data_IF_552836719896
#
_entry.id   IF_552836719896
#
_cell.length_a   1.000
_cell.length_b   1.000
_cell.length_c   1.000
_cell.angle_alpha   90.00
_cell.angle_beta   90.00
_cell.angle_gamma   90.00
#
_symmetry.space_group_name_H-M   'P 1'
#
loop_
_entity.id
_entity.type
_entity.pdbx_description
1 polymer ?
#
# COMPACT_ATOMS: atom_id res chain seq x y z
N UNK A 1 -15.49 20.80 -6.92
CA UNK A 1 -13.62 20.42 -6.85
C UNK A 1 -13.34 19.57 -6.33
N UNK A 2 -12.41 19.27 -7.22
CA UNK A 2 -11.95 17.92 -6.98
C UNK A 2 -10.31 18.20 -6.94
N UNK A 3 -9.44 17.37 -5.94
CA UNK A 3 -8.23 17.72 -5.58
C UNK A 3 -7.59 16.80 -6.74
N UNK A 4 -6.22 17.15 -7.47
CA UNK A 4 -5.31 16.83 -8.11
C UNK A 4 -4.08 16.91 -7.23
N UNK A 5 -3.90 15.33 -7.02
CA UNK A 5 -2.71 15.50 -6.05
C UNK A 5 -1.46 14.65 -7.09
N UNK A 6 -0.88 15.68 -7.76
CA UNK A 6 0.29 15.63 -8.69
C UNK A 6 1.54 15.22 -8.59
N UNK A 7 1.69 15.14 -7.26
CA UNK A 7 2.90 14.18 -6.97
C UNK A 7 2.88 13.13 -5.61
N UNK A 8 3.66 12.13 -5.67
CA UNK A 8 3.01 11.56 -4.49
C UNK A 8 4.32 10.07 -4.82
N UNK A 9 5.00 9.71 -3.68
CA UNK A 9 5.75 8.04 -3.61
C UNK A 9 6.20 8.64 -2.18
N UNK A 10 6.89 7.01 -2.05
CA UNK A 10 7.88 6.76 -0.47
C UNK A 10 9.49 7.19 -0.88
N UNK A 11 9.46 8.15 -0.26
CA UNK A 11 10.90 8.81 -0.57
C UNK A 11 11.97 8.28 0.43
N UNK A 12 12.13 7.07 0.62
CA UNK A 12 13.13 6.28 1.48
C UNK A 12 14.69 7.18 0.90
N UNK A 13 14.95 7.01 0.21
CA UNK A 13 16.50 7.65 0.12
C UNK A 13 16.93 8.99 0.29
N UNK A 14 15.95 9.75 0.54
CA UNK A 14 16.10 11.10 1.18
C UNK A 14 17.13 10.70 2.74
N UNK A 15 16.26 9.64 3.06
CA UNK A 15 16.67 9.90 4.54
C UNK A 15 18.16 8.86 4.28
N UNK A 16 18.63 8.04 3.86
CA UNK A 16 19.55 7.54 4.26
C UNK A 16 21.25 7.65 2.57
N UNK A 17 20.75 8.70 1.59
CA UNK A 17 20.97 9.22 0.77
C UNK A 17 21.48 7.59 -0.31
N UNK A 18 20.96 6.77 -0.25
CA UNK A 18 21.38 5.36 -1.00
C UNK A 18 19.70 5.17 -2.08
N UNK A 19 20.05 5.22 -2.55
CA UNK A 19 18.88 4.83 -3.82
C UNK A 19 19.39 3.91 -4.83
N UNK A 20 19.27 2.49 -4.16
CA UNK A 20 19.31 0.98 -5.07
C UNK A 20 18.03 0.52 -4.80
N UNK A 21 17.85 -0.76 -5.46
CA UNK A 21 16.85 -1.75 -5.54
C UNK A 21 16.21 -1.85 -3.98
N UNK A 22 17.19 -2.27 -3.20
CA UNK A 22 17.41 -3.06 -1.74
C UNK A 22 16.05 -1.95 -1.14
N UNK A 23 16.50 -0.28 -1.51
CA UNK A 23 15.57 0.08 -0.55
C UNK A 23 13.99 0.31 -1.02
N UNK A 24 13.88 -0.70 -1.72
CA UNK A 24 12.35 -0.87 -2.38
C UNK A 24 11.64 -1.77 -2.11
N UNK A 25 11.67 -2.40 -0.22
CA UNK A 25 11.32 -3.75 -0.50
C UNK A 25 9.66 -3.53 -0.09
N UNK A 26 9.45 -4.90 0.28
CA UNK A 26 7.65 -5.36 0.71
C UNK A 26 7.26 -3.88 1.49
N UNK A 27 7.67 -3.49 2.55
CA UNK A 27 7.33 -2.56 3.00
C UNK A 27 7.14 -1.10 2.30
N UNK A 28 7.90 -0.85 1.07
CA UNK A 28 7.07 0.11 0.51
C UNK A 28 6.26 -0.22 -0.28
N UNK A 29 5.92 -1.33 -0.56
CA UNK A 29 4.53 -1.94 -1.07
C UNK A 29 3.55 -1.43 -0.57
N UNK A 30 3.81 -1.98 0.71
CA UNK A 30 2.45 -2.16 2.17
C UNK A 30 2.12 -0.69 1.84
N UNK A 31 3.11 0.17 1.75
CA UNK A 31 2.50 1.69 2.21
C UNK A 31 2.14 2.24 0.40
N UNK A 32 2.33 1.69 -0.65
CA UNK A 32 2.01 2.22 -1.66
C UNK A 32 0.58 1.75 -1.81
N UNK A 33 0.32 0.26 -1.85
CA UNK A 33 -0.93 -0.05 -1.22
C UNK A 33 -2.02 1.01 -0.45
N UNK A 34 -1.63 0.96 0.94
CA UNK A 34 -2.07 1.78 1.80
C UNK A 34 -2.69 3.28 1.31
N UNK A 35 -1.94 4.02 0.77
CA UNK A 35 -1.59 5.39 0.11
C UNK A 35 -3.27 4.87 -1.39
N UNK A 36 -2.69 4.20 -2.00
CA UNK A 36 -3.80 3.93 -3.17
C UNK A 36 -5.55 3.54 -2.78
N UNK A 37 -5.13 3.01 -1.14
CA UNK A 37 -6.72 2.29 -0.25
C UNK A 37 -7.33 3.91 -0.03
N UNK A 38 -6.31 4.66 0.57
CA UNK A 38 -6.38 6.58 0.89
C UNK A 38 -7.04 6.93 -0.09
N UNK A 39 -6.95 6.68 -1.74
CA UNK A 39 -7.28 7.67 -2.36
C UNK A 39 -8.32 7.29 -3.07
N UNK A 40 -8.63 5.95 -3.05
CA UNK A 40 -9.44 5.18 -3.58
C UNK A 40 -10.79 5.76 -2.42
N UNK A 41 -10.73 5.11 -1.27
CA UNK A 41 -11.92 5.93 -0.15
C UNK A 41 -12.13 7.25 -0.12
N UNK A 42 -10.96 8.21 -0.43
CA UNK A 42 -11.77 9.74 -1.27
C UNK A 42 -11.98 10.48 -2.37
N UNK A 43 -12.27 9.25 -2.81
CA UNK A 43 -12.49 9.56 -5.01
C UNK A 43 -13.50 10.52 -4.87
N UNK A 44 -14.21 11.06 -3.67
CA UNK A 44 -15.48 12.02 -4.12
C UNK A 44 -14.67 13.28 -4.17
N UNK A 45 -13.53 13.57 -3.79
CA UNK A 45 -12.74 14.74 -3.21
C UNK A 45 -11.59 14.86 -4.22
N UNK A 46 -10.48 13.20 -4.28
CA UNK A 46 -9.64 12.78 -5.00
C UNK A 46 -10.01 12.74 -6.58
N UNK A 47 -9.94 13.32 -7.13
CA UNK A 47 -10.09 13.20 -8.69
C UNK A 47 -8.79 12.38 -9.37
N UNK A 48 -7.64 12.79 -9.04
CA UNK A 48 -6.91 12.29 -9.53
C UNK A 48 -5.08 12.25 -8.47
N UNK A 49 -4.52 11.32 -8.35
CA UNK A 49 -3.03 11.25 -7.82
C UNK A 49 -1.85 10.47 -9.07
N UNK A 50 -1.08 10.78 -9.21
CA UNK A 50 0.15 10.47 -10.00
C UNK A 50 1.23 10.22 -9.09
N UNK A 51 1.98 9.06 -9.77
CA UNK A 51 2.71 8.44 -8.89
C UNK A 51 4.14 9.14 -9.50
N UNK A 52 4.71 9.72 -8.56
CA UNK A 52 6.08 10.57 -8.93
C UNK A 52 7.93 10.19 -8.44
N UNK A 53 8.81 9.73 -9.07
CA UNK A 53 8.46 9.20 -10.57
C UNK A 53 8.27 7.83 -10.63
N UNK A 54 7.87 7.59 -11.98
CA UNK A 54 7.34 6.04 -12.06
C UNK A 54 8.76 5.26 -12.47
N UNK A 55 9.91 5.25 -13.41
CA UNK A 55 10.47 4.98 -13.73
C UNK A 55 11.73 5.85 -13.09
N UNK A 56 13.00 4.96 -12.62
CA UNK A 56 14.39 5.26 -12.17
C UNK A 56 14.22 5.81 -10.53
N UNK A 57 14.80 6.90 -9.92
CA UNK A 57 14.77 7.45 -8.94
C UNK A 57 14.25 6.79 -7.31
N UNK A 58 13.33 6.94 -7.21
CA UNK A 58 12.06 5.81 -6.42
C UNK A 58 11.09 5.44 -6.93
N UNK A 59 11.41 5.42 -8.48
CA UNK A 59 9.97 4.73 -8.85
C UNK A 59 9.79 3.34 -9.20
N UNK A 60 9.11 2.61 -9.31
CA UNK A 60 7.88 1.32 -9.30
C UNK A 60 9.01 0.57 -10.18
N UNK A 61 9.74 1.20 -11.15
CA UNK A 61 10.38 0.41 -12.34
C UNK A 61 11.69 1.23 -12.53
N UNK A 62 12.92 0.20 -12.19
CA UNK A 62 14.48 0.53 -12.36
C UNK A 62 14.97 -0.19 -13.44
N UNK A 63 15.82 0.93 -13.98
CA UNK A 63 16.11 0.37 -15.31
C UNK A 63 17.79 0.80 -15.25
N UNK A 64 18.60 -0.26 -15.69
CA UNK A 64 19.96 -0.94 -15.42
C UNK A 64 20.38 -1.24 -17.28
N UNK A 65 21.63 -1.53 -17.39
CA UNK A 65 22.49 -1.46 -18.33
C UNK A 65 22.20 -3.14 -19.34
N UNK A 66 21.73 -3.67 -17.71
CA UNK A 66 21.66 -4.84 -18.16
C UNK A 66 19.40 -5.30 -18.93
N UNK A 67 19.13 -4.33 -18.39
CA UNK A 67 17.60 -4.68 -18.69
C UNK A 67 16.66 -3.98 -17.27
N UNK A 68 15.40 -3.72 -17.12
CA UNK A 68 14.77 -3.10 -16.35
C UNK A 68 14.18 -4.50 -15.11
N UNK A 69 13.66 -3.81 -14.04
CA UNK A 69 13.55 -4.57 -12.98
C UNK A 69 12.14 -3.67 -12.56
N UNK A 70 11.06 -4.58 -12.24
CA UNK A 70 9.84 -3.92 -11.23
C UNK A 70 10.09 -3.86 -9.88
N UNK A 71 9.94 -3.04 -9.25
CA UNK A 71 10.05 -3.06 -7.87
C UNK A 71 8.90 -3.30 -7.19
N UNK A 72 9.21 -3.61 -5.64
CA UNK A 72 8.17 -4.22 -5.13
C UNK A 72 6.52 -2.94 -5.39
N UNK A 73 6.82 -1.79 -5.49
CA UNK A 73 5.72 -1.10 -5.35
C UNK A 73 4.90 -1.21 -6.80
N UNK A 74 5.67 -2.28 -7.92
CA UNK A 74 4.59 -2.47 -9.11
C UNK A 74 3.19 -3.30 -9.66
N UNK A 75 3.76 -4.84 -8.62
CA UNK A 75 2.88 -5.29 -8.57
C UNK A 75 1.73 -4.85 -7.91
N UNK A 76 1.83 -4.11 -6.82
CA UNK A 76 0.57 -3.16 -6.11
C UNK A 76 -0.19 -2.47 -7.25
N UNK A 77 0.45 -1.53 -8.16
CA UNK A 77 0.09 -0.86 -9.22
C UNK A 77 -1.06 -2.03 -10.06
N UNK A 78 -0.50 -3.00 -10.51
CA UNK A 78 -0.66 -4.09 -11.21
C UNK A 78 -2.13 -4.84 -10.98
N UNK A 79 -2.20 -5.20 -9.01
CA UNK A 79 -3.24 -5.63 -8.90
C UNK A 79 -4.38 -4.91 -8.65
N UNK A 80 -4.34 -3.43 -8.63
CA UNK A 80 -5.15 -2.50 -7.98
C UNK A 80 -5.47 -1.95 -9.17
N UNK A 81 -4.95 -1.82 -10.70
CA UNK A 81 -5.46 -1.26 -11.97
C UNK A 81 -6.30 -2.27 -12.29
N UNK A 82 -6.18 -3.87 -12.16
CA UNK A 82 -7.30 -4.56 -12.83
C UNK A 82 -8.07 -5.25 -11.84
N UNK A 83 -8.16 -5.08 -10.46
CA UNK A 83 -8.79 -5.49 -9.45
C UNK A 83 -9.58 -4.25 -8.37
N UNK A 84 -9.98 -2.96 -9.25
CA UNK A 84 -10.98 -2.29 -8.71
C UNK A 84 -12.04 -1.56 -9.66
N UNK A 85 -13.34 -1.42 -8.77
CA UNK A 85 -14.56 -1.35 -9.49
C UNK A 85 -14.32 0.03 -9.52
N UNK A 86 -15.42 0.19 -10.49
CA UNK A 86 -15.97 1.66 -10.32
C UNK A 86 -16.76 2.36 -9.77
N UNK A 87 -17.51 1.52 -8.60
CA UNK A 87 -18.00 2.40 -7.34
C UNK A 87 -17.19 2.13 -6.08
N UNK A 88 -16.56 2.70 -5.05
CA UNK A 88 -16.08 2.65 -4.07
C UNK A 88 -17.63 2.09 -3.00
N UNK A 89 -17.73 1.08 -1.84
CA UNK A 89 -18.09 0.84 -1.08
C UNK A 89 -17.38 1.09 0.13
N UNK A 90 -18.16 1.80 1.21
CA UNK A 90 -18.25 1.85 2.58
C UNK A 90 -17.26 0.56 3.52
N UNK A 91 -16.39 1.04 4.13
CA UNK A 91 -15.72 -0.64 4.82
C UNK A 91 -15.24 -0.23 6.03
N UNK A 92 -15.70 -0.84 7.02
CA UNK A 92 -15.03 -0.63 8.51
C UNK A 92 -14.57 -1.70 8.83
N UNK A 93 -13.78 -1.89 10.01
CA UNK A 93 -12.76 -2.91 10.47
C UNK A 93 -13.23 -2.48 11.91
N UNK A 94 -13.64 -3.81 12.09
CA UNK A 94 -13.94 -4.01 14.10
C UNK A 94 -12.49 -4.74 14.34
N UNK A 95 -11.80 -4.70 15.18
CA UNK A 95 -10.61 -5.67 15.99
C UNK A 95 -9.68 -4.75 16.66
N UNK A 96 -8.53 -5.71 15.81
CA UNK A 96 -7.11 -5.28 16.97
C UNK A 96 -6.57 -3.62 16.37
N UNK A 97 -6.38 -2.73 16.83
CA UNK A 97 -5.21 -1.38 17.25
C UNK A 97 -3.92 -1.64 17.23
N UNK A 98 -2.79 -1.22 17.02
CA UNK A 98 -1.96 -0.85 16.58
C UNK A 98 -1.53 0.62 17.17
N UNK A 99 -0.41 0.45 17.84
CA UNK A 99 0.08 1.97 18.82
C UNK A 99 0.91 2.29 17.54
N UNK A 100 0.78 3.32 17.19
CA UNK A 100 2.14 3.69 16.42
C UNK A 100 3.18 4.69 17.40
N UNK A 101 3.74 4.23 17.67
CA UNK A 101 4.43 5.53 18.33
C UNK A 101 4.70 6.52 17.72
N UNK A 102 4.79 7.42 18.16
CA UNK A 102 6.10 8.54 18.24
C UNK A 102 7.23 8.29 17.31
N UNK A 103 7.07 8.58 15.79
CA UNK A 103 8.34 8.22 15.09
C UNK A 103 9.32 9.35 15.44
N UNK A 104 10.55 8.92 16.27
CA UNK A 104 11.84 9.11 16.64
C UNK A 104 12.16 9.78 15.59
N UNK A 105 12.12 10.85 15.35
CA UNK A 105 12.78 11.08 14.00
C UNK A 105 13.75 10.17 13.16
N UNK A 106 14.41 10.12 11.83
CA UNK A 106 15.49 9.02 11.57
C UNK A 106 16.27 9.07 12.15
N UNK A 107 17.00 7.91 12.75
CA UNK A 107 18.25 7.40 13.20
C UNK A 107 19.09 7.53 12.21
N UNK A 108 18.59 7.71 10.77
CA UNK A 108 20.05 8.57 9.46
C UNK A 108 20.79 9.76 10.23
N UNK A 109 21.66 9.62 10.45
CA UNK A 109 22.40 10.94 10.78
C UNK A 109 22.37 12.49 10.26
N UNK A 110 21.31 12.69 9.56
CA UNK A 110 21.10 13.88 9.04
C UNK A 110 20.08 14.12 9.82
N UNK A 111 20.17 15.72 10.26
CA UNK A 111 19.13 15.98 10.92
C UNK A 111 18.19 16.70 10.28
N UNK A 112 17.08 16.11 10.88
CA UNK A 112 15.17 16.78 10.23
C UNK A 112 15.52 18.33 9.92
N UNK A 113 16.80 18.52 10.32
CA UNK A 113 16.79 20.57 10.49
C UNK A 113 16.26 20.92 8.54
N UNK A 114 16.79 19.99 8.16
CA UNK A 114 16.76 20.53 6.75
C UNK A 114 14.85 20.41 5.79
N UNK A 115 14.80 20.16 6.78
CA UNK A 115 12.72 20.15 5.94
C UNK A 115 12.32 20.93 7.01
N UNK A 116 12.71 22.42 6.64
CA UNK A 116 11.93 23.54 6.91
C UNK A 116 10.54 23.62 6.30
N UNK A 117 9.55 22.53 6.72
CA UNK A 117 8.11 23.26 6.36
C UNK A 117 8.18 24.05 7.54
N UNK A 118 8.01 25.36 7.02
CA UNK A 118 7.72 26.82 7.58
C UNK A 118 6.76 26.04 8.29
N UNK A 119 7.32 26.66 9.95
CA UNK A 119 6.03 26.65 11.30
C UNK A 119 6.44 25.36 11.66
N UNK A 120 7.26 24.08 11.50
CA UNK A 120 7.46 22.81 12.28
C UNK A 120 8.88 23.56 13.19
N UNK A 121 8.32 23.98 14.84
CA UNK A 121 9.05 23.83 15.60
C UNK A 121 8.94 22.16 15.69
N UNK A 122 10.26 21.62 16.48
CA UNK A 122 10.00 20.27 16.89
C UNK A 122 8.81 19.23 17.25
N UNK A 123 7.75 18.95 16.62
CA UNK A 123 6.31 18.27 16.89
C UNK A 123 6.85 17.00 16.98
N UNK A 124 6.89 16.72 18.43
CA UNK A 124 6.36 15.44 18.53
C UNK A 124 5.12 14.99 18.08
N UNK A 125 4.76 14.38 16.90
CA UNK A 125 3.94 13.70 16.53
C UNK A 125 3.52 12.99 17.48
N UNK A 126 1.60 13.06 18.40
CA UNK A 126 1.20 12.05 19.15
C UNK A 126 1.54 10.95 18.49
N UNK A 127 1.61 9.65 19.46
CA UNK A 127 1.02 8.44 19.25
C UNK A 127 -0.25 8.33 18.66
N UNK A 128 -0.62 7.54 17.20
CA UNK A 128 -1.85 7.30 16.97
C UNK A 128 -2.15 5.67 16.89
N UNK A 129 -3.40 5.33 17.43
CA UNK A 129 -3.77 4.20 17.21
C UNK A 129 -4.57 3.81 15.74
N UNK A 130 -3.84 2.75 15.03
CA UNK A 130 -4.53 2.72 13.44
C UNK A 130 -4.96 1.08 13.58
N UNK A 131 -6.07 0.83 12.96
CA UNK A 131 -6.28 -0.55 12.34
C UNK A 131 -5.30 -1.24 12.13
N UNK A 132 -5.45 -2.93 12.28
CA UNK A 132 -4.42 -3.95 12.14
C UNK A 132 -4.64 -4.03 10.67
N UNK A 133 -5.67 -3.87 10.54
CA UNK A 133 -5.71 -4.75 8.49
C UNK A 133 -6.54 -2.93 8.15
N UNK A 134 -5.92 -2.99 6.99
CA UNK A 134 -6.82 -1.86 5.94
C UNK A 134 -7.09 -2.23 4.75
N UNK A 135 -8.72 -1.97 5.07
CA UNK A 135 -9.74 -2.35 3.73
C UNK A 135 -10.22 -1.40 2.89
N UNK A 136 -10.30 -1.63 1.50
CA UNK A 136 -11.37 -0.99 0.32
C UNK A 136 -11.92 -1.95 -0.58
N UNK A 137 -13.19 -1.76 -0.57
CA UNK A 137 -14.32 -2.28 -1.29
C UNK A 137 -14.56 -1.60 -2.46
N UNK A 138 -14.59 -2.15 -3.55
CA UNK A 138 -15.22 -1.72 -4.73
C UNK A 138 -16.07 -2.61 -5.87
N UNK A 139 -16.85 -1.86 -6.49
CA UNK A 139 -17.68 -2.88 -7.55
C UNK A 139 -18.24 -2.23 -8.66
N UNK A 140 -18.79 -2.88 -9.49
CA UNK A 140 -18.83 -2.96 -10.54
C UNK A 140 -20.33 -2.78 -10.79
N UNK A 141 -21.09 -2.62 -11.55
CA UNK A 141 -22.42 -2.83 -12.29
C UNK A 141 -22.87 -4.30 -12.24
N UNK A 142 -22.07 -5.26 -12.69
CA UNK A 142 -22.73 -6.68 -12.91
C UNK A 142 -22.24 -7.53 -12.04
N UNK A 143 -22.38 -6.65 -10.39
CA UNK A 143 -22.20 -6.74 -9.11
C UNK A 143 -20.98 -7.45 -8.95
N UNK A 144 -19.92 -7.81 -9.82
CA UNK A 144 -18.61 -8.04 -8.98
C UNK A 144 -18.17 -7.09 -8.08
N UNK A 145 -17.72 -8.07 -7.02
CA UNK A 145 -17.06 -6.91 -6.15
C UNK A 145 -15.37 -7.54 -5.74
N UNK A 146 -14.66 -6.33 -5.62
CA UNK A 146 -13.28 -6.64 -5.16
C UNK A 146 -12.85 -5.72 -3.91
N UNK A 147 -12.36 -6.67 -2.88
CA UNK A 147 -11.83 -6.19 -1.96
C UNK A 147 -10.33 -6.07 -1.63
N UNK A 148 -9.66 -5.10 -1.22
CA UNK A 148 -8.32 -5.01 -1.05
C UNK A 148 -8.20 -4.84 0.53
N UNK A 149 -6.85 -5.57 0.65
CA UNK A 149 -6.81 -5.99 2.43
C UNK A 149 -5.66 -5.81 2.44
N UNK A 150 -4.79 -5.19 3.46
CA UNK A 150 -4.01 -5.01 3.59
C UNK A 150 -3.13 -4.94 5.26
N UNK A 151 -2.73 -6.08 5.51
CA UNK A 151 -2.55 -6.56 6.89
C UNK A 151 -1.12 -5.60 7.28
N UNK A 152 -0.81 -4.79 8.27
CA UNK A 152 -0.12 -3.65 8.78
C UNK A 152 0.38 -4.27 9.85
N UNK A 153 0.15 -5.53 10.17
CA UNK A 153 1.25 -6.39 11.68
C UNK A 153 2.27 -6.25 11.00
N UNK A 154 3.40 -6.05 11.76
CA UNK A 154 5.24 -6.32 11.46
C UNK A 154 5.51 -8.20 11.07
N UNK A 155 5.24 -8.91 11.91
CA UNK A 155 5.67 -10.31 12.13
C UNK A 155 4.21 -11.32 12.25
N UNK A 156 2.90 -10.78 12.02
CA UNK A 156 2.00 -12.00 12.25
C UNK A 156 0.69 -11.82 11.19
N UNK A 157 0.36 -12.94 10.82
CA UNK A 157 -0.34 -12.95 10.16
C UNK A 157 -1.88 -12.83 10.82
N UNK A 158 -3.15 -12.41 10.34
CA UNK A 158 -4.56 -11.76 11.03
C UNK A 158 -5.19 -12.85 10.23
N UNK A 159 -6.35 -13.52 11.38
CA UNK A 159 -7.53 -14.04 10.86
C UNK A 159 -8.46 -13.16 10.78
N UNK A 160 -9.63 -12.93 9.42
CA UNK A 160 -10.30 -12.07 9.34
C UNK A 160 -11.74 -12.63 8.70
N UNK A 161 -12.78 -12.11 9.09
CA UNK A 161 -14.24 -12.37 9.04
C UNK A 161 -14.52 -11.27 7.91
N UNK A 162 -15.11 -11.25 6.90
CA UNK A 162 -15.77 -10.76 5.87
C UNK A 162 -17.29 -10.77 5.93
N UNK A 163 -17.89 -9.35 6.50
CA UNK A 163 -19.09 -9.76 6.16
C UNK A 163 -19.61 -8.87 5.38
N UNK A 164 -20.78 -8.94 4.27
CA UNK A 164 -21.08 -8.16 3.50
C UNK A 164 -22.98 -7.66 4.02
N UNK A 165 -22.98 -6.72 4.15
CA UNK A 165 -24.31 -5.67 5.09
C UNK A 165 -24.97 -5.17 2.94
N UNK A 166 -26.26 -5.57 3.20
CA UNK A 166 -27.26 -4.92 2.54
C UNK A 166 -26.88 -5.77 1.16
N UNK A 167 -25.97 -6.62 1.04
CA UNK A 167 -25.24 -7.77 0.00
C UNK A 167 -27.17 -8.61 -0.49
N UNK A 168 -27.56 -8.46 -1.78
CA UNK A 168 -28.49 -8.39 -2.76
C UNK A 168 -28.82 -10.24 -2.81
N UNK A 169 -27.79 -11.13 -2.55
CA UNK A 169 -27.67 -12.43 -2.40
C UNK A 169 -26.20 -13.09 -1.96
N UNK A 170 -26.05 -14.32 -2.09
CA UNK A 170 -24.67 -14.69 -1.93
C UNK A 170 -23.36 -14.54 -2.80
N UNK A 171 -22.67 -14.14 -2.28
CA UNK A 171 -20.92 -14.04 -2.84
C UNK A 171 -19.78 -15.11 -2.33
N UNK A 172 -19.08 -15.24 -3.92
CA UNK A 172 -18.60 -16.31 -3.88
C UNK A 172 -17.21 -15.72 -4.31
N UNK A 173 -16.04 -15.80 -3.26
CA UNK A 173 -14.84 -15.74 -4.43
C UNK A 173 -14.40 -16.33 -5.04
N UNK A 174 -14.36 -16.02 -6.37
CA UNK A 174 -14.02 -16.57 -7.51
C UNK A 174 -12.36 -16.05 -7.64
N UNK A 175 -11.73 -15.31 -7.53
CA UNK A 175 -9.90 -15.25 -7.47
C UNK A 175 -9.98 -14.20 -6.27
N UNK A 176 -8.39 -15.09 -6.01
CA UNK A 176 -7.97 -14.31 -4.22
C UNK A 176 -5.83 -14.14 -4.89
N UNK A 177 -5.43 -12.77 -4.91
CA UNK A 177 -4.25 -12.63 -5.21
C UNK A 177 -3.44 -12.43 -3.75
N UNK A 178 -2.62 -12.54 -3.40
CA UNK A 178 -1.46 -11.83 -2.02
C UNK A 178 -0.29 -11.12 -3.26
N UNK A 179 0.08 -10.31 -2.25
CA UNK A 179 1.69 -9.83 -2.65
C UNK A 179 2.09 -9.96 -1.05
N UNK A 180 3.41 -10.78 -0.71
CA UNK A 180 4.11 -11.27 0.23
C UNK A 180 5.42 -11.54 0.65
N UNK A 181 5.85 -11.82 1.47
CA UNK A 181 7.42 -12.27 1.65
C UNK A 181 7.40 -12.30 2.93
N UNK A 182 8.06 -13.30 3.83
CA UNK A 182 8.39 -13.39 5.03
C UNK A 182 9.55 -12.26 5.96
N UNK A 183 10.14 -11.80 5.10
CA UNK A 183 10.62 -10.61 4.76
C UNK A 183 10.54 -9.08 4.31
N UNK A 184 9.88 -8.22 5.36
CA UNK A 184 9.55 -7.03 5.29
C UNK A 184 10.49 -6.31 4.15
N UNK A 185 12.11 -6.23 4.21
CA UNK A 185 12.65 -5.88 3.77
C UNK A 185 13.24 -6.07 2.16
N UNK A 186 12.60 -7.44 1.89
CA UNK A 186 12.63 -8.26 0.64
C UNK A 186 12.37 -7.06 -0.36
N UNK A 187 13.12 -7.12 -0.88
CA UNK A 187 13.45 -6.25 -3.14
C UNK A 187 13.54 -6.98 -3.66
N UNK A 188 13.03 -6.16 -5.09
CA UNK A 188 13.22 -7.28 -6.12
C UNK A 188 14.21 -6.61 -6.67
N UNK A 189 15.53 -6.75 -7.37
CA UNK A 189 16.35 -6.61 -8.09
C UNK A 189 16.51 -7.38 -9.56
N UNK A 190 18.05 -7.09 -10.00
CA UNK A 190 17.95 -7.84 -10.94
C UNK A 190 18.58 -9.49 -10.78
N UNK A 191 18.80 -9.72 -9.72
CA UNK A 191 19.56 -10.93 -8.68
C UNK A 191 18.16 -12.12 -9.02
N UNK A 192 17.06 -10.92 -8.23
CA UNK A 192 15.73 -11.70 -7.76
C UNK A 192 15.13 -10.52 -8.02
N UNK A 193 14.65 -10.79 -9.70
CA UNK A 193 13.30 -9.99 -9.77
C UNK A 193 11.67 -10.23 -9.68
N UNK A 194 11.66 -11.28 -8.72
CA UNK A 194 10.40 -11.71 -8.37
C UNK A 194 10.22 -12.54 -7.01
N UNK A 195 11.04 -11.93 -6.04
CA UNK A 195 11.43 -12.08 -4.60
C UNK A 195 9.93 -11.28 -4.27
N UNK A 196 8.95 -10.33 -4.41
CA UNK A 196 7.33 -9.92 -4.48
C UNK A 196 7.21 -9.71 -5.80
N UNK A 197 6.08 -11.09 -5.22
CA UNK A 197 5.42 -10.76 -7.21
C UNK A 197 4.16 -11.13 -6.26
N UNK A 198 2.96 -10.55 -7.38
CA UNK A 198 1.70 -11.17 -7.20
C UNK A 198 1.71 -12.75 -7.58
N UNK A 199 0.97 -13.61 -6.65
CA UNK A 199 0.57 -14.71 -6.58
C UNK A 199 -0.48 -15.74 -5.99
N UNK A 200 -1.45 -16.10 -6.79
CA UNK A 200 -2.86 -16.63 -6.39
C UNK A 200 -2.69 -17.23 -5.02
N UNK A 201 -3.56 -16.46 -3.80
CA UNK A 201 -3.79 -16.66 -2.95
C UNK A 201 -5.25 -17.77 -2.30
N UNK A 202 -4.76 -18.39 -1.14
CA UNK A 202 -5.94 -19.10 -0.98
C UNK A 202 -7.47 -18.07 -0.61
N UNK A 203 -8.67 -18.87 -1.11
CA UNK A 203 -9.50 -18.35 -1.28
C UNK A 203 -10.24 -18.42 0.06
N UNK A 204 -10.86 -17.56 0.33
CA UNK A 204 -11.72 -17.56 1.82
C UNK A 204 -12.39 -18.71 2.00
N UNK A 205 -13.22 -19.29 2.74
CA UNK A 205 -14.21 -20.06 3.17
C UNK A 205 -15.30 -19.54 3.39
N UNK A 206 -16.67 -19.91 2.55
CA UNK A 206 -17.65 -19.41 3.21
C UNK A 206 -18.20 -20.05 4.24
N UNK A 207 -18.90 -19.58 5.05
CA UNK A 207 -19.42 -19.63 6.52
C UNK A 207 -21.03 -19.54 6.32
N UNK A 208 -21.34 -20.38 6.41
CA UNK A 208 -23.03 -20.52 6.47
C UNK A 208 -23.84 -19.94 7.41
#
# INVERSE_FOLDING_TARGET
>A
IKVAWDEWNVNGWIFDGVNDDNSYGLDNAILTALILQMFIRNCDTVGMANYSTFVNINGAVSVHPGGAVTRAQYPVFELLANHTGKYFYPSEVIGEQLVVPTAAGPKSGRPSENINLAGSGKRKLPSCEIDVIGVTATGNEDGTLYLSIVNKHPDEAREMRIHLDHAPGAYQCVEAYEIHHADLHAANTAEHPDAVAIRAAARPTQQE
#
